data_IF_914638630872
#
_entry.id   IF_914638630872
#
_cell.length_a   1.000
_cell.length_b   1.000
_cell.length_c   1.000
_cell.angle_alpha   90.00
_cell.angle_beta   90.00
_cell.angle_gamma   90.00
#
_symmetry.space_group_name_H-M   'P 1'
#
loop_
_entity.id
_entity.type
_entity.pdbx_description
1 polymer ?
#
# COMPACT_ATOMS: atom_id res chain seq x y z
N UNK A 1 10.52 7.76 21.41
CA UNK A 1 12.04 8.37 21.49
C UNK A 1 11.28 9.79 19.87
N UNK A 2 11.47 10.35 19.62
CA UNK A 2 11.01 11.62 18.95
C UNK A 2 10.86 11.14 17.00
N UNK A 3 9.76 10.50 16.63
CA UNK A 3 9.55 10.30 14.95
C UNK A 3 10.46 10.78 14.18
N UNK A 4 11.31 10.33 13.86
CA UNK A 4 12.13 11.10 12.42
C UNK A 4 10.53 12.03 11.49
N UNK A 5 10.84 12.70 11.49
CA UNK A 5 10.31 14.04 10.46
C UNK A 5 9.36 13.05 8.79
N UNK A 6 10.56 12.25 8.88
CA UNK A 6 10.17 11.65 7.35
C UNK A 6 9.07 10.36 7.61
N UNK A 7 9.84 9.24 8.70
CA UNK A 7 8.46 8.67 8.91
C UNK A 7 7.37 8.83 8.98
N UNK A 8 6.94 9.51 9.68
CA UNK A 8 5.69 10.47 10.13
C UNK A 8 5.00 10.85 9.22
N UNK A 9 5.78 11.53 8.17
CA UNK A 9 5.29 11.95 6.96
C UNK A 9 4.86 10.80 6.02
N UNK A 10 5.93 9.71 5.69
CA UNK A 10 5.63 8.37 4.84
C UNK A 10 4.23 7.59 5.77
N UNK A 11 4.24 7.99 6.77
CA UNK A 11 2.73 7.83 7.53
C UNK A 11 1.52 8.44 7.19
N UNK A 12 1.31 9.35 6.80
CA UNK A 12 0.35 9.95 6.75
C UNK A 12 0.03 9.97 4.84
N UNK A 13 1.12 9.91 4.37
CA UNK A 13 1.10 9.70 3.12
C UNK A 13 0.90 8.17 2.65
N UNK A 14 1.12 7.18 3.51
CA UNK A 14 0.22 5.99 3.28
C UNK A 14 -0.83 5.91 3.22
N UNK A 15 -1.70 6.50 4.50
CA UNK A 15 -3.39 6.85 4.72
C UNK A 15 -3.71 7.44 3.69
N UNK A 16 -2.97 8.48 3.03
CA UNK A 16 -3.73 9.13 1.68
C UNK A 16 -3.61 8.47 0.80
N UNK A 17 -2.55 7.44 0.23
CA UNK A 17 -2.87 6.70 -1.21
C UNK A 17 -3.93 5.54 -0.33
N UNK A 18 -3.87 4.83 1.03
CA UNK A 18 -4.65 3.71 1.19
C UNK A 18 -6.52 4.65 0.67
N UNK A 19 -6.77 5.75 1.20
CA UNK A 19 -7.77 6.46 0.98
C UNK A 19 -8.29 6.42 -0.74
N UNK A 20 -6.87 6.90 -1.60
CA UNK A 20 -7.44 6.73 -3.22
C UNK A 20 -7.63 5.47 -3.49
N UNK A 21 -7.11 4.24 -2.65
CA UNK A 21 -6.96 3.30 -3.65
C UNK A 21 -8.62 2.51 -3.31
N UNK A 22 -9.25 3.01 -2.10
CA UNK A 22 -10.42 2.54 -1.60
C UNK A 22 -11.48 3.65 -2.20
N UNK A 23 -11.04 4.64 -2.56
CA UNK A 23 -12.08 5.96 -3.54
C UNK A 23 -11.80 4.90 -5.13
N UNK A 24 -11.11 4.57 -5.20
CA UNK A 24 -11.06 4.01 -6.67
C UNK A 24 -11.70 2.52 -6.88
N UNK A 25 -11.64 2.15 -5.83
CA UNK A 25 -12.40 0.47 -5.89
C UNK A 25 -13.65 0.46 -5.47
N UNK A 26 -13.73 1.88 -4.54
CA UNK A 26 -15.57 1.94 -4.49
C UNK A 26 -15.84 2.76 -5.70
N UNK A 27 -15.87 3.29 -6.28
CA UNK A 27 -16.44 4.12 -7.17
C UNK A 27 -16.31 3.43 -8.85
N UNK A 28 -15.18 2.45 -8.56
CA UNK A 28 -15.35 1.43 -10.24
C UNK A 28 -16.62 0.48 -9.56
N UNK A 29 -15.95 -0.14 -8.44
CA UNK A 29 -17.73 -1.02 -8.14
C UNK A 29 -19.20 -0.01 -8.03
N UNK A 30 -18.93 0.65 -7.48
CA UNK A 30 -20.61 1.04 -6.99
C UNK A 30 -21.04 2.02 -8.77
N UNK A 31 -19.78 2.62 -9.14
CA UNK A 31 -20.57 3.63 -10.40
C UNK A 31 -20.08 3.28 -11.93
N UNK A 32 -19.44 2.22 -11.77
CA UNK A 32 -18.32 1.92 -12.91
C UNK A 32 -17.27 2.47 -13.78
N UNK A 33 -17.14 3.56 -13.30
CA UNK A 33 -16.11 4.66 -13.25
C UNK A 33 -14.48 4.09 -12.83
N UNK A 34 -13.70 3.70 -14.32
CA UNK A 34 -12.27 3.51 -13.37
C UNK A 34 -11.29 5.26 -13.48
N UNK A 35 -10.98 5.55 -12.80
CA UNK A 35 -10.26 7.08 -12.53
C UNK A 35 -8.96 6.52 -12.95
N UNK A 36 -8.94 6.29 -14.38
CA UNK A 36 -7.27 5.84 -14.73
C UNK A 36 -6.34 7.02 -14.73
N UNK A 37 -6.35 8.22 -14.23
CA UNK A 37 -5.60 9.07 -13.67
C UNK A 37 -5.27 9.04 -12.09
N UNK A 38 -5.78 9.10 -11.30
CA UNK A 38 -5.88 8.95 -10.29
C UNK A 38 -5.09 7.67 -9.97
N UNK A 39 -5.08 6.36 -10.59
CA UNK A 39 -4.82 4.86 -10.49
C UNK A 39 -3.22 5.18 -10.75
N UNK A 40 -3.11 5.84 -12.29
CA UNK A 40 -1.92 6.28 -12.17
C UNK A 40 -0.91 6.89 -11.39
N UNK A 41 -1.43 8.21 -10.82
CA UNK A 41 -0.95 9.03 -9.73
C UNK A 41 -0.42 7.99 -8.56
N UNK A 42 -1.28 7.39 -7.77
CA UNK A 42 -1.51 6.67 -6.95
C UNK A 42 -0.25 5.31 -7.27
N UNK A 43 0.03 4.70 -8.72
CA UNK A 43 1.11 3.91 -8.51
C UNK A 43 2.19 4.45 -8.72
N UNK A 44 2.64 5.76 -9.35
CA UNK A 44 3.78 6.55 -9.20
C UNK A 44 3.94 6.73 -7.90
N UNK A 45 3.14 7.59 -6.80
CA UNK A 45 3.41 7.91 -5.69
C UNK A 45 3.89 6.73 -4.38
N UNK A 46 3.58 5.34 -5.26
CA UNK A 46 3.77 4.20 -4.14
C UNK A 46 5.52 3.82 -4.56
N UNK A 47 5.62 3.93 -5.86
CA UNK A 47 6.97 3.84 -6.17
C UNK A 47 7.83 4.81 -5.61
N UNK A 48 7.71 6.01 -6.08
CA UNK A 48 8.75 6.98 -5.91
C UNK A 48 9.03 7.22 -4.72
N UNK A 49 7.03 7.25 -3.65
CA UNK A 49 7.66 7.38 -1.86
C UNK A 49 7.54 5.93 -0.95
N UNK A 50 6.74 4.97 -0.93
CA UNK A 50 6.80 4.17 -0.44
C UNK A 50 8.24 3.19 -0.57
N UNK A 51 7.84 2.59 -1.82
CA UNK A 51 9.36 1.84 -1.93
C UNK A 51 10.49 2.22 -2.28
N UNK A 52 10.81 3.77 -2.52
CA UNK A 52 12.28 4.28 -2.60
C UNK A 52 12.25 4.50 -1.34
N UNK A 53 11.70 4.56 -0.09
CA UNK A 53 12.02 5.02 0.94
C UNK A 53 12.11 3.69 1.56
N UNK A 54 11.25 2.59 1.62
CA UNK A 54 11.92 1.40 2.26
C UNK A 54 13.24 0.98 1.67
N UNK A 55 13.38 1.24 0.36
CA UNK A 55 14.89 0.82 0.14
C UNK A 55 16.36 1.50 0.40
N UNK A 56 15.40 3.02 0.17
CA UNK A 56 16.83 4.12 1.22
C UNK A 56 16.95 3.39 2.49
N UNK A 57 15.90 2.97 3.63
CA UNK A 57 15.83 2.41 4.90
C UNK A 57 16.93 1.45 4.97
N UNK A 58 16.66 0.56 4.29
CA UNK A 58 17.21 -0.68 3.80
C UNK A 58 18.54 -0.97 3.85
N UNK A 59 19.28 0.22 2.90
CA UNK A 59 20.57 0.55 2.84
C UNK A 59 21.12 1.12 3.52
N UNK A 60 20.50 2.65 4.00
CA UNK A 60 21.60 3.32 5.01
C UNK A 60 21.18 3.13 6.74
N UNK A 61 20.51 1.92 6.65
CA UNK A 61 20.29 1.72 8.34
C UNK A 61 20.53 0.47 8.55
N UNK A 62 21.44 -0.42 8.66
CA UNK A 62 21.84 -1.54 8.14
C UNK A 62 22.16 -2.02 9.93
N UNK A 63 22.64 -0.90 10.76
CA UNK A 63 22.88 -1.54 11.97
C UNK A 63 21.27 -1.35 12.74
N UNK A 64 21.13 -2.52 13.37
CA UNK A 64 20.39 -3.32 14.19
C UNK A 64 20.86 -2.67 15.70
N UNK A 65 20.28 -1.38 16.48
CA UNK A 65 19.73 -1.23 17.31
C UNK A 65 19.10 -2.70 18.38
N UNK A 66 19.48 -3.13 19.34
CA UNK A 66 19.30 -4.33 20.14
C UNK A 66 17.09 -3.90 20.19
N UNK A 67 16.95 -4.83 18.93
CA UNK A 67 15.34 -4.49 18.54
C UNK A 67 14.64 -5.65 19.87
N UNK A 68 14.00 -5.86 20.09
CA UNK A 68 13.02 -7.42 20.50
C UNK A 68 13.01 -8.04 19.30
N UNK A 69 13.12 -9.34 19.25
CA UNK A 69 12.89 -10.70 18.07
C UNK A 69 11.47 -9.84 17.41
N UNK A 70 10.14 -9.76 18.09
CA UNK A 70 9.00 -9.18 17.21
C UNK A 70 8.85 -7.76 16.64
N UNK A 71 10.11 -6.87 17.01
CA UNK A 71 9.92 -6.02 16.24
C UNK A 71 10.62 -5.95 14.59
N UNK A 72 11.86 -6.55 14.71
CA UNK A 72 12.46 -7.22 13.83
C UNK A 72 11.21 -8.06 12.89
N UNK A 73 10.40 -8.98 13.46
CA UNK A 73 9.33 -9.78 12.53
C UNK A 73 8.50 -9.18 12.37
N UNK A 74 7.99 -8.05 12.58
CA UNK A 74 7.13 -7.07 12.19
C UNK A 74 7.23 -6.55 11.04
N UNK A 75 8.50 -5.60 11.49
CA UNK A 75 9.31 -4.85 10.49
C UNK A 75 9.21 -5.37 8.96
N UNK A 76 9.78 -7.20 9.08
CA UNK A 76 10.32 -7.84 7.83
C UNK A 76 8.50 -8.35 7.47
N UNK A 77 7.68 -8.65 7.92
CA UNK A 77 6.75 -8.95 7.33
C UNK A 77 6.10 -7.96 7.22
N UNK A 78 5.68 -6.70 7.89
CA UNK A 78 5.00 -5.55 7.02
C UNK A 78 5.71 -5.16 5.81
N UNK A 79 7.32 -5.25 5.43
CA UNK A 79 7.60 -5.01 3.93
C UNK A 79 7.65 -5.87 2.91
N UNK A 80 7.72 -7.16 3.34
CA UNK A 80 7.46 -8.25 2.42
C UNK A 80 5.51 -8.38 2.12
N UNK A 81 4.76 -7.86 3.01
CA UNK A 81 3.36 -8.45 2.74
C UNK A 81 3.13 -6.67 1.97
N UNK A 82 3.82 -5.45 2.38
CA UNK A 82 3.57 -4.56 1.38
C UNK A 82 4.30 -4.47 0.15
N UNK A 83 5.01 -5.38 0.21
CA UNK A 83 5.62 -5.10 -1.67
C UNK A 83 4.59 -6.21 -2.42
N UNK A 84 4.48 -7.38 -1.41
CA UNK A 84 3.00 -8.49 -2.55
C UNK A 84 2.11 -7.48 -2.64
N UNK A 85 1.44 -6.57 -1.83
CA UNK A 85 0.34 -5.94 -2.10
C UNK A 85 0.42 -4.65 -2.80
N UNK A 86 2.07 -4.21 -3.09
CA UNK A 86 2.07 -3.08 -4.20
C UNK A 86 2.30 -4.05 -5.95
N UNK A 87 2.43 -4.68 -5.55
CA UNK A 87 2.93 -5.94 -7.13
C UNK A 87 1.21 -5.93 -7.39
N UNK A 88 0.35 -6.80 -6.16
CA UNK A 88 -1.18 -6.83 -6.63
C UNK A 88 -1.76 -5.93 -6.59
N UNK A 89 -1.44 -4.48 -6.69
CA UNK A 89 -2.21 -3.38 -6.99
C UNK A 89 -1.68 -3.30 -8.31
N UNK A 90 -0.50 -3.00 -8.59
CA UNK A 90 -0.29 -2.74 -10.19
C UNK A 90 -0.91 -4.05 -11.13
N UNK A 91 -1.04 -5.64 -10.63
CA UNK A 91 -1.52 -6.20 -11.83
C UNK A 91 -3.22 -5.90 -11.89
N UNK A 92 -3.76 -5.54 -10.55
CA UNK A 92 -5.22 -5.71 -10.29
C UNK A 92 -6.13 -4.00 -11.00
N UNK A 93 -4.66 -3.46 -11.35
CA UNK A 93 -4.93 -2.03 -12.04
C UNK A 93 -4.63 -1.84 -13.34
N UNK A 94 -3.81 -2.56 -13.34
CA UNK A 94 -3.56 -3.30 -15.31
C UNK A 94 -4.89 -4.14 -15.15
N UNK A 95 -4.90 -5.18 -14.77
CA UNK A 95 -6.29 -5.85 -15.23
C UNK A 95 -7.71 -4.86 -15.18
N UNK A 96 -7.93 -4.09 -14.43
CA UNK A 96 -9.05 -3.46 -14.29
C UNK A 96 -9.08 -1.67 -15.56
N UNK A 97 -7.63 -1.91 -16.05
CA UNK A 97 -7.56 -1.23 -16.96
C UNK A 97 -7.52 -1.55 -18.59
N UNK A 98 -7.26 -2.42 -18.94
CA UNK A 98 -7.51 -2.94 -20.04
C UNK A 98 -9.24 -3.74 -20.00
N UNK A 99 -9.46 -4.36 -18.69
CA UNK A 99 -10.97 -4.22 -18.82
C UNK A 99 -12.08 -3.33 -19.35
N UNK A 100 -11.93 -1.76 -18.69
CA UNK A 100 -12.52 -0.61 -18.81
C UNK A 100 -12.33 -0.01 -20.30
N UNK A 101 -11.20 -0.40 -20.77
CA UNK A 101 -11.11 -0.44 -22.36
C UNK A 101 -12.27 -0.91 -23.22
N UNK A 102 -12.84 -2.14 -22.56
CA UNK A 102 -13.57 -3.05 -23.73
C UNK A 102 -14.95 -2.70 -22.60
N UNK A 103 -15.16 -1.80 -21.94
CA UNK A 103 -16.17 -1.81 -21.34
C UNK A 103 -17.05 -2.28 -20.71
N UNK A 104 -15.90 -3.80 -19.50
CA UNK A 104 -16.17 -4.42 -18.73
C UNK A 104 -15.73 -3.91 -17.32
N UNK A 105 -16.41 -4.13 -16.19
CA UNK A 105 -16.32 -4.03 -14.90
C UNK A 105 -15.51 -4.78 -14.19
N UNK A 106 -14.30 -4.73 -14.16
CA UNK A 106 -13.45 -5.95 -13.34
C UNK A 106 -14.03 -5.87 -11.94
N UNK A 107 -14.37 -4.79 -11.24
CA UNK A 107 -14.38 -4.87 -9.89
C UNK A 107 -15.83 -5.27 -9.51
N UNK A 108 -16.99 -5.55 -10.53
CA UNK A 108 -17.55 -6.33 -10.24
C UNK A 108 -17.80 -7.97 -10.55
N UNK A 109 -17.11 -8.03 -11.31
CA UNK A 109 -16.94 -8.87 -12.08
C UNK A 109 -16.06 -10.22 -11.44
N UNK A 110 -15.00 -9.66 -10.76
CA UNK A 110 -13.95 -10.38 -9.74
C UNK A 110 -14.26 -9.68 -8.34
N UNK A 111 -15.57 -9.60 -7.69
CA UNK A 111 -16.19 -9.08 -6.50
C UNK A 111 -15.18 -9.90 -5.46
N UNK A 112 -14.78 -11.15 -5.66
CA UNK A 112 -14.18 -11.87 -4.07
C UNK A 112 -12.87 -11.50 -4.11
N UNK A 113 -12.42 -11.33 -5.16
CA UNK A 113 -10.68 -11.31 -5.54
C UNK A 113 -10.50 -10.09 -5.24
N UNK A 114 -11.29 -8.65 -5.39
CA UNK A 114 -11.21 -6.85 -4.93
C UNK A 114 -11.38 -7.31 -3.74
N UNK A 115 -12.44 -8.07 -2.70
CA UNK A 115 -12.77 -7.90 -1.20
C UNK A 115 -11.31 -9.05 -0.84
N UNK A 116 -10.65 -9.68 -1.34
CA UNK A 116 -9.44 -10.32 -0.61
C UNK A 116 -8.57 -9.00 -0.98
N UNK A 117 -8.33 -8.29 -2.18
CA UNK A 117 -7.04 -7.67 -1.97
C UNK A 117 -7.20 -6.35 -1.08
N UNK A 118 -9.02 -6.18 -0.96
CA UNK A 118 -8.66 -4.54 0.27
C UNK A 118 -8.45 -5.37 1.29
N UNK A 119 -8.61 -6.46 1.71
CA UNK A 119 -8.36 -6.87 3.41
C UNK A 119 -6.98 -7.27 3.28
N UNK A 120 -6.67 -7.69 2.87
CA UNK A 120 -4.67 -8.00 2.61
C UNK A 120 -3.93 -6.19 2.38
N UNK A 121 -4.85 -5.59 1.58
CA UNK A 121 -4.19 -4.50 1.73
C UNK A 121 -4.36 -3.60 3.08
N UNK A 122 -6.16 -3.62 3.59
CA UNK A 122 -5.87 -3.38 4.71
C UNK A 122 -4.92 -3.41 6.00
N UNK A 123 -4.90 -5.16 5.82
CA UNK A 123 -3.84 -5.43 6.89
C UNK A 123 -2.32 -5.15 6.97
N UNK A 124 -2.06 -5.05 5.54
CA UNK A 124 -0.75 -4.44 5.36
C UNK A 124 -0.01 -2.91 5.85
N UNK A 125 -1.32 -1.67 5.46
CA UNK A 125 -1.33 -0.10 5.85
C UNK A 125 -1.58 -0.75 7.48
N UNK A 126 -1.98 -1.45 8.13
CA UNK A 126 -2.50 -1.85 10.02
C UNK A 126 -0.81 -2.16 9.90
N UNK A 127 -0.35 -3.19 9.87
CA UNK A 127 0.42 -3.63 10.16
C UNK A 127 1.88 -3.02 10.46
N UNK A 128 2.11 -1.72 8.86
CA UNK A 128 2.84 -0.56 9.32
C UNK A 128 2.37 0.40 10.01
N UNK A 129 1.08 1.06 10.62
CA UNK A 129 0.59 1.50 11.75
C UNK A 129 1.66 1.11 13.40
N UNK A 130 1.22 -0.49 13.40
CA UNK A 130 1.47 -0.62 14.20
C UNK A 130 3.07 -1.01 14.77
N UNK A 131 3.95 -1.30 13.31
CA UNK A 131 5.40 -1.16 13.35
C UNK A 131 6.00 0.56 13.66
N UNK A 132 4.88 1.47 13.55
CA UNK A 132 5.25 3.09 13.55
C UNK A 132 5.24 3.02 15.21
N UNK A 133 3.89 2.79 15.46
CA UNK A 133 3.77 2.88 16.83
C UNK A 133 4.62 2.19 17.90
N UNK A 134 5.23 0.82 17.72
CA UNK A 134 6.27 -0.14 18.31
C UNK A 134 7.46 0.50 18.48
N UNK A 135 7.71 1.60 17.34
CA UNK A 135 9.32 1.85 17.21
C UNK A 135 9.20 3.32 17.47
N UNK A 136 8.07 4.38 17.67
CA UNK A 136 8.31 5.55 18.57
C UNK A 136 7.36 6.19 19.05
N UNK A 137 5.86 5.53 19.53
CA UNK A 137 5.25 5.68 20.56
C UNK A 137 5.76 4.66 21.90
#
# INVERSE_FOLDING_TARGET
MAAPLLSTVTLFTELGVTACVLFLFHDAYRKGVFHRKLALGVLVYEVLFNISYMAYRAVTHPVVEAHSGWVIALAAGHGILSLVMFVALVAFLLYAWKGFGKGRNVFRERRVIMLVFLFWWLLAVGSGIAFYAAEYL
#
